data_IF_519850665226
#
_entry.id   IF_519850665226
#
_cell.length_a   1.000
_cell.length_b   1.000
_cell.length_c   1.000
_cell.angle_alpha   90.00
_cell.angle_beta   90.00
_cell.angle_gamma   90.00
#
_symmetry.space_group_name_H-M   'P 1'
#
loop_
_entity.id
_entity.type
_entity.pdbx_description
1 polymer ?
#
# COMPACT_ATOMS: atom_id res chain seq x y z
N UNK A 1 12.92 -8.91 7.08
CA UNK A 1 11.86 -9.82 7.17
C UNK A 1 11.10 -8.37 6.18
N UNK A 2 10.42 -9.16 4.74
CA UNK A 2 9.90 -8.10 4.08
C UNK A 2 8.47 -8.02 4.53
N UNK A 3 8.48 -7.01 4.82
CA UNK A 3 6.81 -6.47 4.81
C UNK A 3 5.51 -6.51 3.94
N UNK A 4 4.21 -7.51 3.86
CA UNK A 4 3.59 -7.58 3.24
C UNK A 4 2.34 -6.65 3.16
N UNK A 5 1.89 -6.16 1.62
CA UNK A 5 0.70 -5.75 2.19
C UNK A 5 -0.73 -5.85 0.56
N UNK A 6 -1.62 -6.51 1.54
CA UNK A 6 -3.07 -6.91 1.20
C UNK A 6 -3.92 -5.52 0.31
N UNK A 7 -3.32 -5.94 -1.12
CA UNK A 7 -3.94 -5.18 -2.25
C UNK A 7 -5.26 -4.81 -2.64
N UNK A 8 -5.94 -3.69 -2.52
CA UNK A 8 -7.25 -2.86 -1.77
C UNK A 8 -7.78 -3.95 -0.63
N UNK A 9 -7.05 -4.33 0.59
CA UNK A 9 -7.46 -5.18 1.48
C UNK A 9 -7.89 -6.22 0.90
N UNK A 10 -7.78 -6.80 -0.06
CA UNK A 10 -9.18 -8.09 -0.93
C UNK A 10 -9.48 -9.20 0.07
N UNK A 11 -10.52 -10.05 0.19
CA UNK A 11 -11.01 -10.61 1.27
C UNK A 11 -12.42 -11.41 0.53
N UNK A 12 -12.24 -12.45 0.35
CA UNK A 12 -13.07 -13.48 -0.40
C UNK A 12 -13.56 -12.73 -1.49
N UNK A 13 -12.68 -12.10 -2.23
CA UNK A 13 -12.77 -11.75 -3.41
C UNK A 13 -13.52 -10.54 -3.62
N UNK A 14 -13.96 -9.48 -2.58
CA UNK A 14 -14.21 -8.34 -2.36
C UNK A 14 -13.15 -7.38 -2.12
N UNK A 15 -12.59 -6.66 -2.89
CA UNK A 15 -12.11 -5.51 -2.33
C UNK A 15 -12.11 -4.32 -1.62
N UNK A 16 -11.27 -3.70 -0.68
CA UNK A 16 -11.72 -2.07 -0.22
C UNK A 16 -13.15 -2.32 0.83
N UNK A 17 -13.18 -3.67 1.61
CA UNK A 17 -13.85 -3.66 2.72
C UNK A 17 -13.57 -3.35 3.61
N UNK A 18 -14.07 -2.41 5.01
CA UNK A 18 -14.14 -2.63 6.49
C UNK A 18 -14.13 -4.06 6.98
N UNK A 19 -14.33 -5.26 6.35
CA UNK A 19 -14.72 -6.17 6.95
C UNK A 19 -13.73 -6.72 6.96
N UNK A 20 -12.59 -7.07 5.90
CA UNK A 20 -11.46 -7.61 6.13
C UNK A 20 -10.53 -7.33 7.05
N UNK A 21 -10.53 -6.20 7.84
CA UNK A 21 -9.48 -5.38 8.91
C UNK A 21 -9.17 -6.64 9.68
N UNK A 22 -10.15 -7.76 10.48
CA UNK A 22 -10.04 -8.42 11.51
C UNK A 22 -8.99 -9.44 11.48
N UNK A 23 -9.29 -10.13 9.94
CA UNK A 23 -8.54 -11.09 8.99
C UNK A 23 -6.92 -10.58 8.87
N UNK A 24 -6.52 -9.34 8.54
CA UNK A 24 -5.45 -9.23 8.28
C UNK A 24 -4.36 -8.67 9.85
N UNK A 25 -5.41 -8.09 10.18
CA UNK A 25 -4.60 -8.02 11.80
C UNK A 25 -4.32 -9.22 12.44
N UNK A 26 -5.10 -10.56 12.26
CA UNK A 26 -4.47 -11.50 12.62
C UNK A 26 -3.49 -12.43 11.63
N UNK A 27 -3.25 -12.04 10.60
CA UNK A 27 -2.03 -12.65 9.83
C UNK A 27 -0.67 -11.78 10.05
N UNK A 28 -1.37 -10.33 10.65
CA UNK A 28 0.29 -9.48 10.93
C UNK A 28 0.43 -8.90 10.02
N UNK A 29 -0.05 -8.91 8.72
CA UNK A 29 0.40 -7.89 7.84
C UNK A 29 -0.14 -6.88 7.66
N UNK A 30 -0.03 -5.65 6.64
CA UNK A 30 -0.27 -4.38 5.94
C UNK A 30 -1.29 -4.64 5.21
N UNK A 31 -2.18 -4.01 5.08
CA UNK A 31 -3.32 -3.38 3.74
C UNK A 31 -2.84 -1.98 3.00
N UNK A 32 -3.31 -2.07 1.68
CA UNK A 32 -3.46 -1.01 1.18
C UNK A 32 -5.06 -0.71 0.98
N UNK A 33 -5.63 0.56 0.64
CA UNK A 33 -6.90 0.84 0.58
C UNK A 33 -6.72 2.25 -0.45
N UNK A 34 -7.58 2.36 -0.94
CA UNK A 34 -8.11 3.74 -1.71
C UNK A 34 -9.09 4.56 -1.35
N UNK A 35 -8.92 5.48 -1.12
CA UNK A 35 -9.40 6.59 -0.59
C UNK A 35 -10.06 7.91 -1.25
N UNK A 36 -11.22 7.81 -1.02
CA UNK A 36 -12.30 8.85 -1.83
C UNK A 36 -13.46 9.36 -0.83
N UNK A 37 -13.67 10.61 -1.69
CA UNK A 37 -14.70 11.66 -0.81
C UNK A 37 -16.12 12.07 -1.31
N UNK A 38 -16.89 11.61 -0.68
CA UNK A 38 -18.28 11.85 -0.95
C UNK A 38 -19.19 12.43 -0.05
N UNK A 39 -20.00 13.53 0.17
CA UNK A 39 -21.25 13.48 0.98
C UNK A 39 -20.59 13.81 2.24
N UNK A 40 -19.40 14.87 2.36
CA UNK A 40 -18.73 15.47 3.44
C UNK A 40 -17.99 13.39 4.48
N UNK A 41 -18.00 12.48 3.94
CA UNK A 41 -17.43 11.27 4.10
C UNK A 41 -16.42 10.78 3.46
N UNK A 42 -14.98 10.00 3.82
CA UNK A 42 -13.98 9.21 3.28
C UNK A 42 -14.78 8.14 3.27
N UNK A 43 -14.98 7.29 2.32
CA UNK A 43 -15.18 6.20 1.98
C UNK A 43 -13.80 5.06 1.16
N UNK A 44 -13.84 4.34 1.15
CA UNK A 44 -12.88 3.10 0.17
C UNK A 44 -13.24 2.65 -0.23
N UNK A 45 -12.92 2.80 -1.93
CA UNK A 45 -13.61 1.97 -3.22
C UNK A 45 -12.39 2.69 -4.13
N UNK A 46 -11.93 1.65 -5.07
CA UNK A 46 -11.42 1.79 -6.38
C UNK A 46 -11.99 3.40 -7.38
N UNK A 47 -13.34 2.83 -7.36
CA UNK A 47 -13.71 3.25 -8.49
C UNK A 47 -14.56 4.35 -7.36
N UNK A 48 -15.48 5.66 -8.28
CA UNK A 48 -16.59 6.19 -7.28
C UNK A 48 -17.48 5.11 -7.51
N UNK A 49 -18.30 5.45 -6.03
CA UNK A 49 -19.52 4.57 -5.66
C UNK A 49 -20.54 5.03 -4.80
N UNK A 50 -21.48 4.92 -4.97
CA UNK A 50 -22.44 5.32 -3.64
C UNK A 50 -22.34 4.74 -2.30
N UNK A 51 -21.93 2.83 -2.63
CA UNK A 51 -21.66 2.12 -1.70
C UNK A 51 -20.55 1.35 -1.36
N UNK A 52 -19.37 2.38 -1.21
CA UNK A 52 -18.49 2.15 -0.47
C UNK A 52 -18.89 2.54 1.07
N UNK A 53 -17.41 1.14 1.48
CA UNK A 53 -17.51 1.00 3.38
C UNK A 53 -17.04 2.52 3.70
N UNK A 54 -17.56 3.06 4.88
CA UNK A 54 -17.09 4.52 5.01
C UNK A 54 -15.16 4.11 5.73
N UNK A 55 -13.93 5.28 5.44
CA UNK A 55 -12.94 4.74 6.26
C UNK A 55 -13.03 4.72 7.81
N UNK A 56 -13.83 5.15 8.24
CA UNK A 56 -14.03 5.33 9.85
C UNK A 56 -14.44 3.92 10.50
N UNK A 57 -15.17 3.09 9.74
CA UNK A 57 -15.33 2.21 10.07
C UNK A 57 -14.69 1.25 10.07
N UNK A 58 -13.68 1.37 9.08
CA UNK A 58 -12.11 1.00 9.04
C UNK A 58 -11.21 1.22 10.05
N UNK A 59 -11.14 2.28 10.85
CA UNK A 59 -10.72 2.79 11.56
C UNK A 59 -11.18 2.35 13.48
N UNK A 60 -12.65 2.41 13.27
CA UNK A 60 -12.63 1.60 14.51
C UNK A 60 -12.17 -0.01 14.86
N UNK A 61 -12.27 -0.82 13.59
CA UNK A 61 -11.33 -2.23 13.46
C UNK A 61 -10.28 -1.98 13.87
N UNK A 62 -9.25 -0.83 13.98
CA UNK A 62 -7.85 -0.83 14.19
C UNK A 62 -7.73 -0.65 15.29
N UNK A 63 -6.64 -1.55 15.55
CA UNK A 63 -5.91 -1.76 16.94
C UNK A 63 -4.59 -0.79 17.04
N UNK A 64 -4.20 -0.11 17.88
CA UNK A 64 -3.01 0.32 18.31
C UNK A 64 -1.86 0.35 18.01
N UNK A 65 -1.66 -1.63 18.06
CA UNK A 65 -0.38 -2.46 18.05
C UNK A 65 -0.16 -2.83 16.79
N UNK A 66 -1.30 -2.53 15.62
CA UNK A 66 -2.07 -2.99 14.24
C UNK A 66 -0.62 -3.12 13.18
N UNK A 67 -1.54 -3.55 12.49
CA UNK A 67 -0.95 -3.55 10.91
C UNK A 67 -0.24 -2.34 10.28
N UNK A 68 0.58 -2.07 9.22
CA UNK A 68 0.42 -0.59 8.30
C UNK A 68 -0.54 -0.61 7.24
N UNK A 69 -0.75 0.56 7.15
CA UNK A 69 -2.02 0.80 6.61
C UNK A 69 -1.17 1.89 5.08
N UNK A 70 -1.30 1.27 3.96
CA UNK A 70 -0.89 2.32 3.14
C UNK A 70 -2.07 2.78 2.15
N UNK A 71 -2.34 3.99 2.73
CA UNK A 71 -3.77 4.82 1.98
C UNK A 71 -3.49 5.41 1.00
N UNK A 72 -4.29 5.41 -0.18
CA UNK A 72 -4.15 5.65 -1.79
C UNK A 72 -5.45 6.85 -1.65
N UNK A 73 -5.07 8.26 -1.25
CA UNK A 73 -5.83 9.23 -1.98
C UNK A 73 -5.76 9.25 -3.29
N UNK A 74 -7.18 9.13 -3.61
CA UNK A 74 -7.59 8.95 -4.83
C UNK A 74 -8.09 10.74 -5.61
N UNK A 75 -8.51 11.69 -4.22
CA UNK A 75 -9.20 12.83 -4.58
C UNK A 75 -8.59 13.73 -3.57
N UNK A 76 -8.35 14.53 -4.06
CA UNK A 76 -7.87 16.11 -2.81
C UNK A 76 -8.25 16.26 -1.74
N UNK A 77 -9.53 15.61 -1.49
CA UNK A 77 -10.62 16.44 -0.91
C UNK A 77 -10.98 15.35 0.11
N UNK A 78 -10.34 13.76 -0.60
CA UNK A 78 -10.19 12.98 0.55
C UNK A 78 -9.14 13.27 1.74
N UNK A 79 -8.54 13.88 1.51
CA UNK A 79 -7.03 14.40 2.13
C UNK A 79 -6.64 14.76 4.05
N UNK A 80 -7.67 16.03 3.57
CA UNK A 80 -7.58 16.13 5.23
C UNK A 80 -8.62 15.72 6.11
N UNK A 81 -9.90 15.27 5.56
CA UNK A 81 -10.68 14.13 6.30
C UNK A 81 -10.22 13.11 6.61
N UNK A 82 -9.50 12.28 5.89
CA UNK A 82 -8.92 11.37 6.49
C UNK A 82 -7.90 11.73 7.60
N UNK A 83 -6.72 12.44 7.28
CA UNK A 83 -6.13 12.74 8.32
C UNK A 83 -6.90 13.11 10.21
N UNK A 84 -7.62 13.60 9.66
CA UNK A 84 -8.58 14.20 10.93
C UNK A 84 -9.33 12.46 11.72
N UNK A 85 -9.76 11.67 10.31
CA UNK A 85 -10.70 9.96 11.34
C UNK A 85 -8.82 9.54 11.55
N UNK A 86 -7.91 10.12 10.80
CA UNK A 86 -6.40 8.54 11.60
C UNK A 86 -6.41 9.60 13.03
N UNK A 87 -6.40 10.65 13.46
CA UNK A 87 -5.87 11.74 14.22
C UNK A 87 -7.39 11.35 15.62
N UNK A 88 -8.74 11.08 15.37
CA UNK A 88 -9.97 11.07 16.16
C UNK A 88 -9.28 9.27 16.28
N UNK A 89 -9.30 8.66 15.63
CA UNK A 89 -8.58 6.88 16.37
C UNK A 89 -7.30 6.67 16.87
N UNK A 90 -6.58 7.86 16.87
CA UNK A 90 -4.96 7.63 17.51
C UNK A 90 -4.21 6.60 16.33
N UNK A 91 -4.42 6.89 15.15
CA UNK A 91 -3.55 5.43 14.31
C UNK A 91 -2.20 6.48 13.93
N UNK A 92 -1.54 6.07 14.10
CA UNK A 92 0.15 5.91 14.01
C UNK A 92 0.91 5.39 12.63
N UNK A 93 0.33 3.85 12.74
CA UNK A 93 0.84 3.08 11.73
C UNK A 93 0.38 3.25 10.08
N UNK A 94 0.74 4.66 9.22
CA UNK A 94 0.55 4.52 8.40
C UNK A 94 0.97 5.25 7.55
N UNK A 95 0.99 5.04 6.03
CA UNK A 95 1.73 6.25 5.07
C UNK A 95 0.43 6.84 4.02
N UNK A 96 0.54 7.97 3.74
CA UNK A 96 0.05 8.80 2.39
C UNK A 96 0.73 8.52 1.09
N UNK A 97 0.02 7.77 0.09
CA UNK A 97 0.26 7.91 -1.02
C UNK A 97 -0.98 9.03 -2.59
N UNK A 98 -0.44 9.33 -3.34
CA UNK A 98 -1.19 9.19 -4.58
C UNK A 98 -0.54 9.17 -5.67
N UNK A 99 -1.10 8.61 -7.14
CA UNK A 99 -0.31 9.07 -8.58
C UNK A 99 -0.52 10.17 -9.00
N UNK A 100 -1.33 11.33 -8.30
CA UNK A 100 -1.02 12.51 -8.83
C UNK A 100 -0.41 13.60 -8.22
N UNK A 101 0.46 14.70 -8.58
CA UNK A 101 0.60 15.59 -7.88
C UNK A 101 0.32 16.06 -6.96
N UNK A 102 -0.15 16.31 -5.89
CA UNK A 102 -0.74 16.61 -4.42
C UNK A 102 0.07 17.51 -3.83
N UNK A 103 -0.51 18.73 -3.70
CA UNK A 103 0.31 19.38 -2.15
C UNK A 103 -0.31 18.98 -1.02
N UNK A 104 0.65 18.78 -0.65
CA UNK A 104 0.19 18.13 0.85
C UNK A 104 0.18 18.59 2.00
N UNK A 105 -1.52 18.50 2.85
CA UNK A 105 -1.45 20.38 3.39
C UNK A 105 -0.44 20.26 4.22
N UNK A 106 -0.31 21.81 5.37
CA UNK A 106 0.50 21.72 6.00
C UNK A 106 -0.13 20.71 7.50
N UNK A 107 -0.99 19.80 7.47
CA UNK A 107 -1.35 19.02 8.40
C UNK A 107 -0.81 17.71 8.20
N UNK A 108 -0.21 17.65 7.11
CA UNK A 108 0.33 15.96 7.18
C UNK A 108 1.56 16.03 7.46
N UNK A 109 2.00 15.15 8.58
CA UNK A 109 3.73 14.79 8.90
C UNK A 109 3.63 14.15 7.67
N UNK A 110 5.27 14.88 7.12
CA UNK A 110 5.85 14.73 5.89
C UNK A 110 6.36 13.16 6.29
N UNK A 111 6.94 12.87 6.91
CA UNK A 111 7.48 11.40 7.48
C UNK A 111 6.18 10.47 6.86
N UNK A 112 5.08 10.84 6.90
CA UNK A 112 3.52 9.92 6.85
C UNK A 112 3.60 9.69 5.11
N UNK A 113 4.24 10.28 4.22
CA UNK A 113 3.58 10.68 2.91
C UNK A 113 4.96 9.64 2.06
N UNK A 114 4.36 9.18 1.10
CA UNK A 114 5.13 7.98 0.35
C UNK A 114 5.07 8.83 -1.23
N UNK A 115 6.50 9.14 -1.60
CA UNK A 115 6.40 9.12 -3.42
C UNK A 115 5.92 7.78 -4.28
N UNK A 116 4.90 8.44 -5.07
CA UNK A 116 4.72 7.40 -6.15
C UNK A 116 5.56 7.24 -7.14
N UNK A 117 6.39 6.04 -7.55
CA UNK A 117 7.42 5.54 -8.43
C UNK A 117 6.71 4.97 -9.30
N UNK A 118 7.04 5.59 -10.45
CA UNK A 118 6.75 4.48 -11.65
C UNK A 118 8.12 4.85 -12.60
N UNK A 119 9.60 5.25 -12.44
CA UNK A 119 10.58 5.31 -12.99
C UNK A 119 11.74 5.43 -12.28
N UNK A 120 12.76 5.38 -12.98
CA UNK A 120 14.07 5.86 -12.15
C UNK A 120 14.54 7.23 -11.75
N UNK A 121 14.38 7.86 -12.90
CA UNK A 121 14.77 9.49 -13.31
C UNK A 121 13.37 10.63 -12.25
N UNK A 122 12.30 9.84 -11.75
CA UNK A 122 11.48 10.63 -10.87
C UNK A 122 12.18 11.10 -9.48
N UNK A 123 11.77 12.21 -9.26
CA UNK A 123 12.27 13.29 -8.30
C UNK A 123 11.91 12.96 -7.22
N UNK A 124 12.68 12.30 -6.45
CA UNK A 124 12.32 11.41 -4.76
C UNK A 124 12.83 12.27 -3.95
N UNK A 125 11.92 12.96 -2.75
CA UNK A 125 11.80 13.39 -2.13
C UNK A 125 11.32 12.77 -0.46
N UNK A 126 9.91 11.95 -0.28
CA UNK A 126 9.59 11.15 0.48
C UNK A 126 10.85 9.97 1.29
N UNK A 127 10.21 9.74 2.30
CA UNK A 127 10.95 8.62 2.98
C UNK A 127 10.89 7.37 2.52
N UNK A 128 9.51 7.07 2.09
CA UNK A 128 8.53 5.96 1.60
C UNK A 128 8.60 6.19 0.32
N UNK A 129 9.01 5.09 0.07
CA UNK A 129 8.15 5.03 -2.06
C UNK A 129 7.47 3.75 -2.41
N UNK A 130 6.27 4.70 -2.67
CA UNK A 130 5.54 3.00 -3.72
C UNK A 130 5.42 3.28 -4.90
N UNK A 131 6.16 2.04 -5.64
CA UNK A 131 7.05 2.10 -6.56
C UNK A 131 5.78 0.81 -7.42
N UNK A 132 5.83 1.31 -8.59
CA UNK A 132 4.86 -0.08 -9.53
C UNK A 132 6.12 0.27 -10.78
N UNK A 133 6.13 -1.25 -11.62
CA UNK A 133 6.63 -0.81 -13.25
C UNK A 133 5.50 -1.44 -13.98
N UNK A 134 4.81 -0.53 -13.92
CA UNK A 134 3.39 -0.53 -15.12
C UNK A 134 3.84 -0.29 -16.58
N UNK A 135 4.77 0.66 -16.64
CA UNK A 135 5.35 0.89 -17.96
C UNK A 135 6.68 0.34 -18.48
N UNK A 136 7.28 -0.02 -17.49
CA UNK A 136 8.61 -0.32 -17.64
C UNK A 136 9.31 -1.20 -16.78
N UNK A 137 9.93 -2.57 -16.31
CA UNK A 137 10.87 -2.95 -15.63
C UNK A 137 12.09 -1.89 -15.30
N UNK A 138 12.23 -0.98 -14.53
CA UNK A 138 13.64 -0.50 -13.62
C UNK A 138 13.81 -0.83 -12.22
N UNK A 139 13.53 -1.67 -11.81
CA UNK A 139 13.98 -2.30 -10.39
C UNK A 139 14.89 -2.78 -10.74
N UNK A 140 16.79 -2.23 -10.34
CA UNK A 140 17.49 -3.44 -10.43
C UNK A 140 18.51 -3.10 -9.04
N UNK A 141 19.30 -3.92 -8.76
CA UNK A 141 20.21 -4.67 -7.41
C UNK A 141 20.83 -2.98 -7.29
N UNK A 142 21.50 -2.10 -8.30
CA UNK A 142 22.52 -0.87 -8.09
C UNK A 142 21.09 0.00 -7.83
N UNK A 143 19.93 0.39 -8.36
CA UNK A 143 19.06 0.88 -8.05
C UNK A 143 18.62 0.86 -6.27
N UNK A 144 18.05 -0.40 -6.53
CA UNK A 144 17.54 -0.57 -4.94
C UNK A 144 18.91 -0.22 -4.01
N UNK A 145 19.95 -0.53 -4.14
CA UNK A 145 21.29 -0.35 -3.11
C UNK A 145 21.72 1.17 -2.83
N UNK A 146 20.92 1.73 -4.35
CA UNK A 146 21.39 3.51 -4.02
C UNK A 146 20.22 4.59 -3.37
N UNK A 147 19.26 3.39 -3.45
CA UNK A 147 18.21 4.07 -2.49
C UNK A 147 18.02 3.91 -1.29
N UNK A 148 18.64 2.77 -0.34
CA UNK A 148 18.74 1.77 0.84
C UNK A 148 19.98 2.71 0.89
N UNK A 149 20.82 3.55 0.48
CA UNK A 149 21.81 4.42 0.79
C UNK A 149 21.26 5.21 1.39
N UNK A 150 20.41 5.81 0.83
CA UNK A 150 19.35 7.42 1.17
C UNK A 150 18.56 7.19 2.23
N UNK A 151 18.63 5.88 2.82
CA UNK A 151 17.58 5.72 3.87
C UNK A 151 16.00 5.95 3.40
N UNK A 152 16.01 5.44 2.17
CA UNK A 152 14.66 5.00 1.57
C UNK A 152 14.02 3.49 2.00
N UNK A 153 12.63 3.71 2.35
CA UNK A 153 12.04 2.44 2.30
C UNK A 153 11.03 1.95 0.91
N UNK A 154 11.14 0.97 0.76
CA UNK A 154 10.99 0.45 -0.95
C UNK A 154 10.23 -0.18 -1.06
N UNK A 155 8.36 -0.05 -1.30
CA UNK A 155 7.02 -1.24 -0.85
C UNK A 155 7.11 -0.92 -2.67
N UNK A 156 6.67 -2.30 -2.86
CA UNK A 156 6.30 -2.34 -5.05
C UNK A 156 5.34 -3.15 -4.74
N UNK A 157 4.89 -2.75 -6.19
CA UNK A 157 3.87 -3.48 -6.19
C UNK A 157 3.90 -4.92 -6.81
N UNK A 158 3.34 -5.60 -6.50
CA UNK A 158 3.51 -7.30 -7.24
C UNK A 158 3.03 -7.15 -8.74
N UNK A 159 2.84 -8.07 -9.81
CA UNK A 159 3.47 -8.17 -10.88
C UNK A 159 1.72 -8.47 -11.16
N UNK A 160 1.39 -9.88 -10.45
CA UNK A 160 -0.70 -9.39 -11.04
C UNK A 160 -1.19 -8.43 -10.71
N UNK A 161 -0.86 -7.47 -9.65
CA UNK A 161 -1.92 -6.02 -9.64
C UNK A 161 -1.63 -5.13 -10.74
N UNK A 162 -0.87 -5.45 -11.21
CA UNK A 162 -0.57 -4.49 -12.69
C UNK A 162 -1.30 -5.41 -13.81
N UNK A 163 -0.73 -6.29 -13.98
CA UNK A 163 -1.62 -7.33 -15.59
C UNK A 163 -1.81 -8.49 -14.92
N UNK A 164 -2.12 -8.87 -15.86
CA UNK A 164 -2.76 -10.52 -16.15
C UNK A 164 -2.02 -10.91 -16.24
N UNK A 165 -1.59 -11.95 -15.33
CA UNK A 165 -0.56 -13.26 -15.43
C UNK A 165 -0.40 -14.19 -14.58
N UNK A 166 0.04 -15.53 -15.05
CA UNK A 166 0.00 -16.82 -14.66
C UNK A 166 0.76 -16.92 -12.90
N UNK A 167 0.14 -17.82 -12.21
CA UNK A 167 0.72 -18.19 -10.77
C UNK A 167 2.29 -18.19 -10.65
N UNK A 168 3.11 -19.07 -12.23
CA UNK A 168 4.48 -19.17 -12.19
C UNK A 168 5.05 -17.40 -11.89
N UNK A 169 4.30 -16.62 -12.80
CA UNK A 169 5.05 -15.32 -13.24
C UNK A 169 5.14 -14.81 -12.00
N UNK A 170 3.95 -14.81 -11.22
CA UNK A 170 4.15 -13.97 -9.88
C UNK A 170 5.11 -14.41 -9.10
N UNK A 171 5.84 -15.94 -8.79
CA UNK A 171 6.35 -16.57 -7.67
C UNK A 171 7.86 -16.43 -8.48
N UNK A 172 7.82 -15.80 -10.24
CA UNK A 172 9.35 -15.41 -10.55
C UNK A 172 9.41 -14.03 -9.98
N UNK A 173 7.99 -13.64 -10.03
CA UNK A 173 8.58 -11.89 -9.76
C UNK A 173 8.66 -11.77 -8.03
N UNK A 174 7.85 -12.04 -7.48
CA UNK A 174 8.25 -12.36 -5.94
C UNK A 174 9.70 -12.61 -5.32
N UNK A 175 10.27 -13.27 -6.18
CA UNK A 175 12.01 -14.35 -6.30
C UNK A 175 12.61 -12.56 -6.43
N UNK A 176 12.14 -12.41 -7.62
CA UNK A 176 13.05 -11.04 -8.22
C UNK A 176 13.28 -10.04 -7.38
N UNK A 177 12.08 -9.70 -6.70
CA UNK A 177 12.02 -8.55 -6.07
C UNK A 177 12.32 -8.99 -4.69
N UNK A 178 12.21 -10.16 -3.79
CA UNK A 178 13.00 -10.26 -2.38
C UNK A 178 14.88 -10.04 -2.71
N UNK A 179 14.87 -10.92 -4.17
CA UNK A 179 16.46 -11.19 -4.37
C UNK A 179 16.65 -9.37 -4.46
N UNK A 180 16.02 -8.63 -5.45
CA UNK A 180 16.60 -7.14 -4.94
C UNK A 180 16.45 -6.49 -3.64
N UNK A 181 16.03 -6.96 -2.73
CA UNK A 181 15.91 -6.25 -1.31
C UNK A 181 15.10 -5.24 -1.13
N UNK A 182 13.79 -5.22 -1.57
CA UNK A 182 13.05 -4.47 -1.02
C UNK A 182 12.18 -4.65 0.19
N UNK A 183 11.44 -3.49 0.57
CA UNK A 183 11.23 -3.08 1.77
C UNK A 183 9.90 -4.00 2.16
N UNK A 184 9.25 -3.99 1.14
CA UNK A 184 7.90 -4.47 1.21
C UNK A 184 7.28 -4.90 0.12
N UNK A 185 6.57 -6.02 -0.15
CA UNK A 185 5.40 -6.11 -1.65
C UNK A 185 4.12 -5.86 -1.23
N UNK A 186 3.23 -5.62 -2.06
CA UNK A 186 1.86 -5.40 -2.55
C UNK A 186 1.09 -6.49 -3.13
N UNK A 187 0.63 -7.26 -2.73
CA UNK A 187 -0.46 -8.04 -3.84
C UNK A 187 -1.58 -8.71 -3.48
N UNK A 188 -2.12 -9.25 -4.57
CA UNK A 188 -3.38 -9.78 -4.22
C UNK A 188 -3.46 -10.88 -3.33
N UNK A 189 -2.46 -11.60 -3.76
CA UNK A 189 -2.50 -13.02 -2.97
C UNK A 189 -1.16 -12.89 -1.48
N UNK A 190 -1.88 -12.63 -0.41
CA UNK A 190 -0.96 -12.47 0.43
C UNK A 190 -0.76 -13.63 1.09
N UNK A 191 -1.65 -14.21 1.46
CA UNK A 191 -1.63 -15.35 2.03
C UNK A 191 -0.26 -16.49 1.39
N UNK A 192 -0.17 -16.28 -0.35
CA UNK A 192 0.32 -16.99 -0.44
C UNK A 192 1.91 -16.30 -0.76
N UNK A 193 2.13 -15.32 -0.84
CA UNK A 193 3.25 -14.89 -0.59
C UNK A 193 3.97 -15.08 1.38
N UNK A 194 2.93 -14.71 2.24
CA UNK A 194 3.92 -15.34 3.26
C UNK A 194 3.96 -16.54 3.34
N UNK A 195 3.53 -17.85 2.50
CA UNK A 195 4.02 -18.94 2.41
C UNK A 195 5.27 -19.02 1.63
N UNK A 196 5.27 -18.55 0.56
CA UNK A 196 6.44 -18.29 -0.26
C UNK A 196 7.77 -17.75 0.30
N UNK A 197 7.72 -16.52 1.00
CA UNK A 197 8.54 -16.26 1.81
C UNK A 197 8.94 -17.43 3.41
N UNK A 198 8.21 -17.88 3.93
CA UNK A 198 8.51 -19.18 4.82
C UNK A 198 9.10 -20.59 4.15
N UNK A 199 8.79 -20.47 2.36
CA UNK A 199 9.66 -21.41 1.77
C UNK A 199 8.58 -22.74 2.01
N UNK A 200 7.09 -22.43 2.38
CA UNK A 200 6.33 -23.58 2.48
C UNK A 200 5.25 -23.69 1.16
N UNK A 201 6.05 -23.12 0.41
CA UNK A 201 4.92 -23.84 -1.06
C UNK A 201 6.38 -24.10 -1.79
N UNK A 202 6.01 -25.51 -2.05
CA UNK A 202 6.55 -26.42 -3.13
C UNK A 202 5.65 -26.45 -3.83
#
# INVERSE_FOLDING_TARGET
MIEIFAHRAIFNGIENSAKSIPYYKKLGIGIELDLRYNNNQVYISHDPTNNGDFFEEVCKQYDKSSIKLALHIKENEALNPTIKILEKYSIKNYFLFNTENFEYSNLVDKTKIADYVVKQDQNIKAKILWCDELQNKWYSEKIVKNLHKRKKLIYVMSLEVLEKCDEKSVYLEWERLINLGVDGICTKYPEKLIKFVKGDLN
#
